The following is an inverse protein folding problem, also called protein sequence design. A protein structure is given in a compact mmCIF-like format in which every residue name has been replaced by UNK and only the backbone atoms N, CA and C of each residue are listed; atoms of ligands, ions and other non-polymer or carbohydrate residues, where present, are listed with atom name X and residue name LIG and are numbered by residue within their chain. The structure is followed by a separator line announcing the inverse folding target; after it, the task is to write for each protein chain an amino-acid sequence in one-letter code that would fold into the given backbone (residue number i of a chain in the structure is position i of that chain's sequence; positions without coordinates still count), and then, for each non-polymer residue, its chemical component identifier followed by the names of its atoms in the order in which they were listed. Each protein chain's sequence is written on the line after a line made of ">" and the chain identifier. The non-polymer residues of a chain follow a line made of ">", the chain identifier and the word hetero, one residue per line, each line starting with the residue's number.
data_IF_863821346242
#
_entry.id   IF_863821346242
#
_cell.length_a   1.000
_cell.length_b   1.000
_cell.length_c   1.000
_cell.angle_alpha   90.00
_cell.angle_beta   90.00
_cell.angle_gamma   90.00
#
_symmetry.space_group_name_H-M   'P 1'
#
loop_
_entity.id
_entity.type
_entity.pdbx_description
1 polymer ?
#
# COMPACT_ATOMS: atom_id res chain seq x y z
N UNK A 1 -11.72 3.35 -12.51
CA UNK A 1 -11.08 1.68 -12.85
C UNK A 1 -9.64 2.09 -12.54
N UNK A 2 -8.69 2.58 -13.37
CA UNK A 2 -7.03 2.52 -13.00
C UNK A 2 -7.09 2.75 -12.06
N UNK A 3 -7.56 3.84 -10.81
CA UNK A 3 -7.39 3.84 -9.53
C UNK A 3 -7.46 3.02 -8.37
N UNK A 4 -8.95 2.24 -8.98
CA UNK A 4 -9.20 1.06 -8.34
C UNK A 4 -8.13 -0.21 -8.45
N UNK A 5 -7.80 -0.58 -9.68
CA UNK A 5 -6.71 -1.62 -10.37
C UNK A 5 -5.40 -0.94 -9.74
N UNK A 6 -5.37 0.49 -9.15
CA UNK A 6 -4.02 0.74 -8.72
C UNK A 6 -3.93 0.35 -7.54
N UNK A 7 -5.16 0.47 -6.64
CA UNK A 7 -5.18 0.52 -5.33
C UNK A 7 -5.16 -1.44 -4.88
N UNK A 8 -6.22 -2.24 -5.93
CA UNK A 8 -5.34 -3.42 -5.65
C UNK A 8 -4.56 -4.09 -5.68
N UNK A 9 -3.33 -3.41 -6.91
CA UNK A 9 -2.42 -3.99 -6.88
C UNK A 9 -0.95 -3.02 -5.69
N UNK A 10 -1.44 -2.18 -5.12
CA UNK A 10 -0.59 -1.40 -3.66
C UNK A 10 -1.12 -2.59 -2.61
N UNK A 11 -2.88 -2.83 -2.88
CA UNK A 11 -2.74 -3.84 -1.32
C UNK A 11 -2.10 -4.81 -1.70
N UNK A 12 -2.10 -5.49 -2.73
CA UNK A 12 -1.26 -6.97 -2.81
C UNK A 12 0.56 -6.68 -2.56
N UNK A 13 0.95 -5.56 -3.22
CA UNK A 13 2.48 -5.02 -3.00
C UNK A 13 2.46 -4.80 -1.46
N UNK A 14 1.55 -4.40 -0.56
CA UNK A 14 1.77 -4.20 0.68
C UNK A 14 1.54 -5.18 1.74
N UNK A 15 0.66 -6.02 1.33
CA UNK A 15 0.36 -7.32 2.58
C UNK A 15 0.96 -8.69 1.56
N UNK A 16 2.38 -8.37 0.56
CA UNK A 16 2.48 -9.35 -0.20
C UNK A 16 2.72 -10.90 0.57
N UNK A 17 2.16 -12.00 0.44
CA UNK A 17 1.96 -13.31 0.38
C UNK A 17 1.95 -13.95 1.98
N UNK A 18 1.51 -12.64 2.79
CA UNK A 18 1.13 -13.00 4.49
C UNK A 18 -0.21 -14.05 4.30
N UNK A 19 -1.04 -14.01 3.33
CA UNK A 19 -1.77 -14.86 3.38
C UNK A 19 -1.57 -16.22 2.80
N UNK A 20 -0.46 -16.25 1.61
CA UNK A 20 -0.25 -17.26 0.84
C UNK A 20 1.11 -18.06 2.28
N UNK A 21 1.70 -17.60 2.97
CA UNK A 21 2.42 -18.26 3.83
C UNK A 21 1.83 -18.55 4.82
N UNK A 22 1.06 -18.24 4.96
CA UNK A 22 -0.27 -18.88 6.37
C UNK A 22 -0.87 -19.73 6.02
N UNK A 23 -1.13 -19.53 4.38
CA UNK A 23 -1.97 -20.87 3.67
C UNK A 23 -0.95 -22.31 3.42
N UNK A 24 0.59 -21.85 4.01
CA UNK A 24 1.74 -23.24 3.63
C UNK A 24 2.01 -23.49 5.11
N UNK A 25 1.39 -23.05 5.91
CA UNK A 25 1.99 -23.38 7.31
C UNK A 25 0.51 -24.47 7.92
N UNK A 26 1.88 -25.88 8.16
CA UNK A 26 1.35 -26.89 8.39
C UNK A 26 0.17 -26.98 9.17
N UNK A 27 -1.29 -27.25 9.26
CA UNK A 27 -1.96 -27.52 9.88
C UNK A 27 -3.40 -26.67 9.47
N UNK A 28 -3.08 -25.33 8.81
CA UNK A 28 -4.28 -24.61 8.00
C UNK A 28 -5.11 -25.38 6.92
N UNK A 29 -5.96 -25.93 6.91
CA UNK A 29 -6.50 -26.26 5.96
C UNK A 29 -7.93 -25.57 5.42
N UNK A 30 -8.59 -24.65 5.75
CA UNK A 30 -9.25 -23.71 5.48
C UNK A 30 -8.43 -22.04 6.11
N UNK A 31 -8.29 -20.71 5.08
CA UNK A 31 -8.41 -19.24 5.56
C UNK A 31 -9.68 -18.84 5.42
N UNK A 32 -10.57 -17.60 6.28
CA UNK A 32 -11.41 -17.33 5.98
C UNK A 32 -10.89 -16.53 4.21
N UNK A 33 -12.05 -16.54 3.34
CA UNK A 33 -12.22 -15.58 2.47
C UNK A 33 -11.41 -14.28 3.04
N UNK A 34 -10.68 -13.29 2.34
CA UNK A 34 -10.08 -12.30 2.87
C UNK A 34 -11.73 -11.40 1.99
N UNK A 35 -11.83 -10.40 2.79
CA UNK A 35 -12.49 -9.82 2.85
C UNK A 35 -12.13 -8.45 1.66
N UNK A 36 -13.22 -7.91 0.90
CA UNK A 36 -12.78 -6.97 0.25
C UNK A 36 -12.05 -5.30 0.98
N UNK A 37 -11.55 -4.99 -0.09
CA UNK A 37 -10.73 -3.55 0.69
C UNK A 37 -11.70 -2.70 0.51
N UNK A 38 -12.11 -1.86 1.78
CA UNK A 38 -13.36 -0.57 1.89
C UNK A 38 -12.34 0.81 1.59
N UNK A 39 -12.60 1.46 1.01
CA UNK A 39 -12.26 3.14 0.60
C UNK A 39 -12.99 3.62 1.39
N UNK A 40 -12.27 4.59 2.37
CA UNK A 40 -13.12 5.30 3.26
C UNK A 40 -12.96 7.24 2.42
N UNK A 41 -12.22 7.33 1.78
CA UNK A 41 -11.86 8.70 1.27
C UNK A 41 -10.91 8.56 0.21
N UNK A 42 -11.30 9.65 -0.93
CA UNK A 42 -10.78 10.11 -2.22
C UNK A 42 -10.43 11.77 -2.23
N UNK A 43 -9.28 12.63 -1.84
CA UNK A 43 -8.97 13.59 -2.00
C UNK A 43 -8.24 13.76 -3.01
N UNK A 44 -8.67 14.73 -3.77
CA UNK A 44 -7.55 15.38 -4.93
C UNK A 44 -6.88 16.43 -4.76
N UNK A 45 -5.93 16.04 -5.17
CA UNK A 45 -4.96 17.75 -5.29
C UNK A 45 -4.65 17.87 -3.45
N UNK A 46 -4.52 16.58 -2.74
CA UNK A 46 -4.47 16.79 -1.08
C UNK A 46 -3.22 17.45 -1.02
N UNK A 47 -2.76 19.43 0.15
CA UNK A 47 -1.72 19.46 0.21
C UNK A 47 -1.02 18.57 1.09
N UNK A 48 0.33 18.41 1.22
CA UNK A 48 1.18 17.97 2.00
C UNK A 48 1.58 19.42 2.87
N UNK A 49 1.23 18.84 3.96
CA UNK A 49 1.87 20.27 4.82
C UNK A 49 2.55 19.82 6.58
N UNK A 50 3.71 21.47 6.29
CA UNK A 50 4.35 21.07 7.71
C UNK A 50 4.06 21.96 8.35
N UNK A 51 3.29 22.23 9.44
CA UNK A 51 3.27 22.84 10.22
C UNK A 51 2.54 24.16 10.10
N UNK A 52 2.26 25.26 9.32
CA UNK A 52 1.67 25.78 8.62
C UNK A 52 1.92 26.20 6.98
N UNK A 53 2.68 25.46 6.75
CA UNK A 53 3.29 25.76 5.51
C UNK A 53 3.01 24.45 4.01
N UNK A 54 2.37 25.29 3.29
CA UNK A 54 2.66 23.41 2.50
C UNK A 54 3.47 23.66 1.63
N UNK A 55 3.62 22.30 1.85
CA UNK A 55 5.28 21.99 1.02
C UNK A 55 4.92 21.53 -0.25
N UNK A 56 3.65 21.04 -1.01
CA UNK A 56 3.06 20.57 -1.93
C UNK A 56 1.86 20.08 -2.10
N UNK A 57 1.18 18.98 -3.08
CA UNK A 57 0.20 18.58 -3.36
C UNK A 57 0.56 17.56 -3.71
N UNK A 58 -0.25 16.50 -3.65
CA UNK A 58 -0.42 14.85 -4.34
C UNK A 58 -1.41 14.96 -4.61
N UNK A 59 -1.28 14.31 -6.07
CA UNK A 59 -2.70 14.60 -7.33
C UNK A 59 -3.64 13.90 -7.18
N UNK A 60 -3.58 12.72 -5.84
CA UNK A 60 -4.90 12.18 -5.38
C UNK A 60 -4.44 11.56 -3.90
N UNK A 61 -5.12 11.58 -3.15
CA UNK A 61 -4.63 10.97 -1.76
C UNK A 61 -5.88 9.89 -1.06
N UNK A 62 -5.94 8.53 -1.10
CA UNK A 62 -6.74 7.47 -0.77
C UNK A 62 -6.45 7.06 0.61
N UNK A 63 -7.74 7.17 1.68
CA UNK A 63 -7.62 6.26 2.51
C UNK A 63 -8.58 5.12 2.55
N UNK A 64 -8.28 3.66 3.28
CA UNK A 64 -9.02 3.10 2.98
C UNK A 64 -8.68 1.78 4.09
N UNK A 65 -9.65 0.77 4.27
CA UNK A 65 -9.25 -0.26 5.60
C UNK A 65 -9.17 -1.49 4.55
N UNK A 66 -7.99 -2.16 4.87
CA UNK A 66 -7.30 -3.05 4.48
C UNK A 66 -7.75 -3.95 5.87
N UNK A 67 -8.39 -5.03 4.99
CA UNK A 67 -8.11 -6.32 5.78
C UNK A 67 -7.29 -7.17 6.49
N UNK A 68 -6.40 -7.49 7.66
CA UNK A 68 -5.37 -8.10 7.83
C UNK A 68 -5.35 -9.28 8.63
N UNK A 69 -4.75 -9.88 8.30
CA UNK A 69 -5.10 -11.27 9.45
C UNK A 69 -4.30 -11.45 10.44
N UNK A 70 -4.85 -11.50 11.19
CA UNK A 70 -3.96 -11.27 12.58
C UNK A 70 -4.19 -12.61 13.13
N UNK A 71 -3.15 -13.90 13.27
CA UNK A 71 -2.90 -14.71 14.43
C UNK A 71 -2.51 -14.60 16.00
N UNK A 72 -3.68 -14.93 16.58
CA UNK A 72 -3.51 -14.49 18.24
C UNK A 72 -3.35 -16.09 18.78
N UNK A 73 -2.49 -16.37 19.74
CA UNK A 73 -2.24 -17.17 20.74
C UNK A 73 -0.44 -18.09 20.04
N UNK A 74 -0.04 -17.35 19.30
CA UNK A 74 1.14 -17.74 19.75
C UNK A 74 2.48 -16.98 20.38
N UNK A 75 1.93 -17.66 21.46
CA UNK A 75 2.52 -17.25 22.78
C UNK A 75 3.81 -18.16 22.75
N UNK A 76 5.01 -17.80 23.07
CA UNK A 76 6.35 -18.38 23.57
C UNK A 76 6.63 -19.40 24.26
N UNK A 77 5.75 -20.26 24.52
CA UNK A 77 5.37 -21.49 26.06
C UNK A 77 5.17 -22.27 24.90
N UNK A 78 5.87 -23.26 24.01
CA UNK A 78 6.41 -24.45 24.09
C UNK A 78 5.89 -25.55 24.66
N UNK A 79 4.67 -26.08 24.40
CA UNK A 79 4.23 -27.35 24.69
C UNK A 79 2.71 -27.32 24.73
N UNK A 80 1.93 -26.57 23.96
CA UNK A 80 0.45 -26.28 24.41
C UNK A 80 0.19 -26.73 22.50
N UNK A 81 -1.00 -27.64 22.57
CA UNK A 81 -1.90 -28.10 21.11
C UNK A 81 -2.30 -27.02 20.78
N UNK A 82 -2.06 -25.77 21.01
CA UNK A 82 -3.37 -24.59 20.86
C UNK A 82 -3.41 -24.23 19.30
N UNK A 83 -4.56 -24.45 18.56
CA UNK A 83 -4.62 -24.59 17.33
C UNK A 83 -4.54 -22.44 16.70
N UNK A 84 -3.46 -21.82 16.55
CA UNK A 84 -3.41 -20.82 16.28
C UNK A 84 -5.22 -20.24 16.17
N UNK A 85 -5.62 -19.39 16.71
CA UNK A 85 -6.65 -18.35 16.70
C UNK A 85 -6.79 -17.55 15.37
N UNK A 86 -7.02 -17.64 13.92
CA UNK A 86 -6.99 -16.17 13.31
C UNK A 86 -8.55 -15.85 13.44
N UNK A 87 -8.12 -13.90 13.80
CA UNK A 87 -9.24 -13.15 13.03
C UNK A 87 -8.75 -12.13 12.13
N UNK A 88 -9.86 -11.73 11.72
CA UNK A 88 -9.44 -10.41 10.33
C UNK A 88 -9.55 -9.08 11.24
N UNK A 89 -8.84 -8.39 11.28
CA UNK A 89 -9.16 -6.86 11.66
C UNK A 89 -9.04 -6.45 10.65
N UNK A 90 -8.79 -4.82 10.86
CA UNK A 90 -8.98 -3.94 9.77
C UNK A 90 -7.96 -2.86 10.23
N UNK A 91 -6.97 -2.37 8.88
CA UNK A 91 -6.20 -1.53 9.44
C UNK A 91 -6.27 -0.56 8.51
N UNK A 92 -6.47 0.47 8.79
CA UNK A 92 -6.46 2.17 8.16
C UNK A 92 -5.34 2.21 7.71
N UNK A 93 -5.12 2.55 6.20
CA UNK A 93 -3.88 2.36 5.51
C UNK A 93 -4.40 3.86 4.40
N UNK A 94 -2.90 4.26 3.99
CA UNK A 94 -3.02 5.07 3.40
C UNK A 94 -2.28 5.72 2.27
N UNK A 95 -2.74 6.19 1.22
CA UNK A 95 -1.75 5.93 -0.08
C UNK A 95 -2.01 7.18 -1.02
N UNK A 96 -0.98 8.24 -1.10
CA UNK A 96 -0.66 9.49 -2.15
C UNK A 96 -0.24 8.69 -3.44
N UNK A 97 -0.47 9.28 -4.24
CA UNK A 97 -0.76 8.98 -5.71
C UNK A 97 0.02 10.38 -6.78
N UNK A 98 0.83 9.81 -7.54
CA UNK A 98 1.47 10.94 -7.86
C UNK A 98 1.01 10.23 -9.40
N UNK A 99 0.51 11.21 -10.38
CA UNK A 99 -0.17 10.54 -11.61
C UNK A 99 0.43 11.61 -12.78
N UNK A 100 1.35 10.69 -13.65
CA UNK A 100 2.40 11.41 -14.68
C UNK A 100 1.96 10.98 -16.22
N UNK A 101 1.58 11.42 -16.70
CA UNK A 101 2.00 11.28 -18.60
C UNK A 101 2.96 10.46 -18.96
N UNK A 102 4.18 11.58 -18.18
CA UNK A 102 6.19 10.64 -18.52
C UNK A 102 6.54 11.46 -17.53
N UNK A 103 7.38 10.54 -17.67
CA UNK A 103 8.40 11.36 -16.04
C UNK A 103 9.85 11.31 -16.61
N UNK A 104 10.14 12.73 -16.75
CA UNK A 104 11.70 13.01 -18.17
C UNK A 104 12.69 13.38 -17.00
N UNK A 105 12.24 13.49 -15.71
CA UNK A 105 13.24 13.55 -14.61
C UNK A 105 12.89 12.48 -13.55
N UNK A 106 13.98 10.84 -13.73
CA UNK A 106 13.17 10.50 -12.66
C UNK A 106 13.97 10.63 -11.01
N UNK A 107 15.13 11.28 -10.75
CA UNK A 107 15.90 12.00 -9.94
C UNK A 107 14.93 13.05 -9.45
N UNK A 108 14.10 14.13 -9.71
CA UNK A 108 13.02 15.23 -9.65
C UNK A 108 12.15 14.53 -9.00
N UNK A 109 11.06 13.39 -9.78
CA UNK A 109 9.69 12.66 -8.92
C UNK A 109 10.48 11.71 -7.98
N UNK A 110 12.08 11.37 -7.73
CA UNK A 110 12.23 10.64 -6.26
C UNK A 110 12.56 11.70 -5.20
N UNK A 111 12.72 12.74 -5.66
CA UNK A 111 13.53 13.84 -4.71
C UNK A 111 12.14 14.60 -3.91
N UNK A 112 11.26 14.65 -4.93
CA UNK A 112 9.51 15.42 -4.69
C UNK A 112 9.02 14.30 -3.49
N UNK A 113 8.57 12.90 -4.16
CA UNK A 113 8.22 12.24 -2.93
C UNK A 113 9.11 11.69 -1.76
N UNK A 114 10.65 12.50 -1.80
CA UNK A 114 11.02 11.60 -0.87
C UNK A 114 10.41 13.09 0.09
N UNK A 115 10.73 14.11 -0.10
CA UNK A 115 10.33 15.39 0.39
C UNK A 115 8.88 14.94 0.99
N UNK A 116 7.83 14.63 0.45
CA UNK A 116 6.54 14.77 0.92
C UNK A 116 6.68 13.47 1.78
N UNK A 117 7.43 12.63 2.24
CA UNK A 117 7.43 11.50 2.94
C UNK A 117 7.65 11.98 4.07
N UNK A 118 8.61 13.09 3.90
CA UNK A 118 8.93 13.59 5.64
C UNK A 118 7.79 13.85 6.53
N UNK A 119 7.06 14.22 5.76
CA UNK A 119 5.61 15.04 6.32
C UNK A 119 4.17 14.41 6.22
N UNK A 120 4.66 12.69 5.49
CA UNK A 120 3.21 12.39 5.18
C UNK A 120 3.64 10.29 5.77
N UNK A 121 2.80 9.57 6.08
CA UNK A 121 2.62 8.36 6.38
C UNK A 121 2.45 7.80 5.54
N UNK A 122 1.72 8.45 4.24
CA UNK A 122 1.02 7.52 3.18
C UNK A 122 2.18 6.69 2.59
N UNK A 123 2.25 5.63 1.86
CA UNK A 123 2.67 4.92 0.92
C UNK A 123 2.72 5.70 -0.13
N UNK A 124 3.65 5.98 -1.12
CA UNK A 124 3.48 6.91 -2.67
C UNK A 124 3.37 5.88 -3.79
N UNK A 125 2.06 5.88 -4.60
CA UNK A 125 2.13 4.69 -6.26
C UNK A 125 2.24 6.33 -6.72
N UNK A 126 3.31 6.38 -7.84
CA UNK A 126 3.41 6.17 -9.06
C UNK A 126 2.61 5.95 -10.09
N UNK A 127 1.79 6.25 -11.10
CA UNK A 127 0.70 6.16 -11.95
C UNK A 127 1.49 6.69 -13.09
N UNK A 128 1.92 5.95 -14.39
CA UNK A 128 2.04 6.25 -15.66
C UNK A 128 2.00 5.26 -16.80
N UNK A 129 1.63 5.71 -17.91
CA UNK A 129 1.92 5.04 -19.30
C UNK A 129 3.34 4.91 -19.33
N UNK A 130 4.37 5.49 -18.85
CA UNK A 130 6.01 5.48 -19.25
C UNK A 130 6.39 4.29 -18.12
N UNK A 131 6.78 3.64 -17.85
CA UNK A 131 7.39 2.20 -17.04
C UNK A 131 8.92 1.97 -17.78
N UNK A 132 9.41 3.33 -18.54
CA UNK A 132 10.78 3.13 -18.29
C UNK A 132 11.91 2.90 -16.85
N UNK A 133 11.18 3.30 -15.82
CA UNK A 133 11.60 4.25 -14.77
C UNK A 133 10.79 3.05 -13.42
N UNK A 134 10.28 2.40 -13.82
CA UNK A 134 9.34 1.00 -13.15
C UNK A 134 10.39 0.53 -11.66
N UNK A 135 11.55 -0.10 -12.70
CA UNK A 135 12.14 -1.19 -11.30
C UNK A 135 13.17 -0.13 -10.88
N UNK A 136 13.63 0.95 -10.83
CA UNK A 136 14.52 1.89 -9.91
C UNK A 136 13.48 2.97 -8.94
N UNK A 137 11.99 2.86 -9.33
CA UNK A 137 11.26 3.30 -8.24
C UNK A 137 10.63 2.12 -7.47
N UNK A 138 10.53 1.38 -7.84
CA UNK A 138 10.59 -0.17 -6.86
C UNK A 138 11.72 -0.25 -5.99
N UNK A 139 13.05 -0.29 -6.72
CA UNK A 139 13.89 -0.17 -5.43
C UNK A 139 14.35 0.65 -4.55
N UNK A 140 13.38 1.99 -4.82
CA UNK A 140 13.25 3.02 -3.90
C UNK A 140 12.39 2.64 -3.12
N UNK A 141 11.77 1.51 -3.12
CA UNK A 141 10.23 1.33 -2.46
C UNK A 141 8.99 2.35 -2.64
N UNK A 142 8.89 2.80 -3.79
CA UNK A 142 8.11 4.24 -4.34
C UNK A 142 7.12 2.55 -5.38
N UNK A 143 5.74 2.34 -5.01
CA UNK A 143 5.17 1.54 -6.40
C UNK A 143 4.69 1.96 -7.08
N UNK A 144 5.23 1.50 -8.07
CA UNK A 144 4.56 1.86 -9.79
C UNK A 144 3.43 1.22 -10.46
N UNK A 145 2.70 1.85 -10.48
CA UNK A 145 1.48 1.06 -11.34
C UNK A 145 1.54 1.59 -12.87
N UNK A 146 1.59 1.00 -14.39
CA UNK A 146 0.98 1.16 -15.43
C UNK A 146 -0.07 1.46 -15.93
N UNK A 147 -0.91 2.52 -16.49
CA UNK A 147 -1.71 2.10 -17.40
C UNK A 147 -1.79 1.95 -18.11
N UNK A 148 -2.77 1.76 -19.18
CA UNK A 148 -2.64 2.16 -20.41
C UNK A 148 -4.04 3.24 -20.96
N UNK A 149 -3.44 4.19 -21.56
CA UNK A 149 -4.94 4.96 -21.73
C UNK A 149 -5.66 4.72 -22.26
#
# INVERSE_FOLDING_TARGET
>A
KAVENALSQADINLHGNRYEALLQWKGLKELPPKPDLTIESIVWEKPIVSKDYIIGFVDMFCEFNSPVLSAYGMGVFSNTTDIPIFEICHEKKQLAFEIKTSIPSLGELIRQIRMYQNYSRAKFVVISPDDRHAEMLKKQGIIFYKYAP
#
